data_IF_959649682292
#
_entry.id   IF_959649682292
#
_cell.length_a   1.000
_cell.length_b   1.000
_cell.length_c   1.000
_cell.angle_alpha   90.00
_cell.angle_beta   90.00
_cell.angle_gamma   90.00
#
_symmetry.space_group_name_H-M   'P 1'
#
loop_
_entity.id
_entity.type
_entity.pdbx_description
1 polymer ?
#
# COMPACT_ATOMS: atom_id res chain seq x y z
N UNK A 1 12.47 23.63 -22.21
CA UNK A 1 11.85 23.45 -20.89
C UNK A 1 11.90 22.15 -20.69
N UNK A 2 12.43 21.83 -19.14
CA UNK A 2 12.83 20.29 -18.51
C UNK A 2 10.89 20.30 -18.43
N UNK A 3 10.25 19.68 -18.19
CA UNK A 3 8.76 19.12 -18.07
C UNK A 3 8.67 19.61 -16.37
N UNK A 4 9.29 18.34 -15.20
CA UNK A 4 9.10 18.62 -14.43
C UNK A 4 10.71 18.86 -13.38
N UNK A 5 10.26 19.31 -12.22
CA UNK A 5 11.86 19.50 -11.40
C UNK A 5 12.29 18.31 -10.95
N UNK A 6 11.10 17.43 -10.67
CA UNK A 6 11.11 15.96 -9.94
C UNK A 6 10.47 14.89 -10.43
N UNK A 7 10.87 13.84 -10.75
CA UNK A 7 10.23 12.72 -10.71
C UNK A 7 10.27 12.05 -9.98
N UNK A 8 9.53 11.12 -9.44
CA UNK A 8 9.30 9.75 -7.96
C UNK A 8 8.77 8.94 -8.55
N UNK A 9 9.74 7.54 -8.91
CA UNK A 9 9.21 6.48 -9.60
C UNK A 9 8.70 5.48 -7.96
N UNK A 10 7.02 5.21 -8.07
CA UNK A 10 6.91 4.21 -7.16
C UNK A 10 6.28 5.56 -5.57
N UNK A 11 5.07 5.08 -5.33
CA UNK A 11 4.17 6.23 -4.31
C UNK A 11 3.90 5.56 -3.00
N UNK A 12 4.64 4.13 -2.54
CA UNK A 12 4.96 4.08 -1.39
C UNK A 12 5.33 5.21 -0.55
N UNK A 13 5.33 4.64 0.68
CA UNK A 13 5.71 5.39 1.61
C UNK A 13 7.26 6.65 1.47
N UNK A 14 8.64 5.75 0.55
CA UNK A 14 9.70 7.12 0.70
C UNK A 14 9.09 8.19 -0.61
N UNK A 15 8.01 7.34 -1.75
CA UNK A 15 7.55 8.09 -2.87
C UNK A 15 7.17 9.02 -2.69
N UNK A 16 5.59 9.03 -2.05
CA UNK A 16 4.60 9.91 -1.34
C UNK A 16 5.05 11.19 -0.20
N UNK A 17 5.95 10.93 0.12
CA UNK A 17 6.40 11.61 1.23
C UNK A 17 7.66 12.62 0.61
N UNK A 18 8.30 12.11 0.15
CA UNK A 18 9.23 12.63 -1.19
C UNK A 18 8.77 13.86 -1.88
N UNK A 19 7.46 13.30 -2.91
CA UNK A 19 7.06 13.79 -3.87
C UNK A 19 6.10 15.05 -3.42
N UNK A 20 5.38 14.54 -2.09
CA UNK A 20 4.64 16.34 -1.35
C UNK A 20 5.45 16.98 -1.06
N UNK A 21 6.76 16.76 0.27
CA UNK A 21 7.61 17.06 0.49
C UNK A 21 8.16 18.37 -0.82
N UNK A 22 8.90 18.06 -2.07
CA UNK A 22 9.41 18.65 -2.92
C UNK A 22 7.99 19.57 -3.30
N UNK A 23 6.90 18.99 -3.46
CA UNK A 23 5.83 19.98 -4.25
C UNK A 23 5.57 21.29 -2.97
N UNK A 24 5.31 21.21 -1.65
CA UNK A 24 5.61 21.84 -1.09
C UNK A 24 6.99 23.20 -0.83
N UNK A 25 7.82 22.73 -1.42
CA UNK A 25 9.24 23.43 -1.47
C UNK A 25 9.31 24.13 -2.94
N UNK A 26 8.34 24.27 -3.31
CA UNK A 26 7.55 24.52 -4.67
C UNK A 26 8.48 23.99 -5.71
N UNK A 27 8.50 22.71 -5.89
CA UNK A 27 9.69 21.73 -6.80
C UNK A 27 8.11 21.68 -8.13
N UNK A 28 8.28 21.72 -9.31
CA UNK A 28 7.44 20.88 -10.34
C UNK A 28 7.37 19.42 -10.36
N UNK A 29 6.62 19.08 -9.54
CA UNK A 29 6.69 17.44 -9.31
C UNK A 29 5.93 16.33 -9.47
N UNK A 30 6.32 15.14 -10.38
CA UNK A 30 5.33 14.27 -10.77
C UNK A 30 5.86 13.01 -9.85
N UNK A 31 4.37 11.84 -10.10
CA UNK A 31 4.44 10.46 -9.57
C UNK A 31 4.13 9.86 -10.26
N UNK A 32 4.91 8.55 -10.63
CA UNK A 32 4.57 7.30 -11.77
C UNK A 32 4.07 6.07 -10.61
N UNK A 33 2.84 5.51 -10.73
CA UNK A 33 2.60 4.35 -9.77
C UNK A 33 1.74 3.44 -11.10
N UNK A 34 2.56 2.40 -10.83
CA UNK A 34 1.87 1.11 -11.73
C UNK A 34 1.18 0.59 -10.83
N UNK A 35 0.26 0.83 -9.74
CA UNK A 35 -1.33 0.52 -8.95
C UNK A 35 -1.94 1.25 -9.55
N UNK A 36 -3.21 0.48 -9.31
CA UNK A 36 -4.66 1.73 -9.51
C UNK A 36 -4.63 2.86 -8.75
N UNK A 37 -3.67 2.93 -7.48
CA UNK A 37 -4.24 3.34 -6.21
C UNK A 37 -3.04 3.97 -6.00
N UNK A 38 -2.76 5.00 -5.43
CA UNK A 38 -1.19 5.62 -4.93
C UNK A 38 -1.00 4.88 -3.45
N UNK A 39 0.03 4.88 -2.56
CA UNK A 39 0.42 4.81 -1.68
C UNK A 39 1.19 3.64 -1.26
N UNK A 40 1.21 2.62 -2.29
CA UNK A 40 2.29 1.35 -2.74
C UNK A 40 1.87 0.85 -1.35
N UNK A 41 2.90 -0.46 -1.69
CA UNK A 41 2.44 -2.28 -0.91
C UNK A 41 2.32 -1.49 0.90
N UNK A 42 2.11 -0.16 1.79
CA UNK A 42 1.39 -0.28 2.89
C UNK A 42 0.45 0.74 3.19
N UNK A 43 0.29 1.19 2.16
CA UNK A 43 -1.48 1.77 2.02
C UNK A 43 -2.25 0.65 1.59
N UNK A 44 -1.67 -0.24 0.38
CA UNK A 44 -3.04 -1.17 0.27
C UNK A 44 -2.87 -2.44 0.68
N UNK A 45 -1.84 -3.13 0.85
CA UNK A 45 -1.61 -4.59 1.02
C UNK A 45 -0.30 -4.93 1.90
N UNK A 46 -0.28 -3.99 3.26
CA UNK A 46 0.73 -3.94 3.89
C UNK A 46 0.30 -3.29 5.20
N UNK A 47 0.94 -2.06 5.51
CA UNK A 47 0.86 -1.37 6.93
C UNK A 47 -1.06 -1.23 7.76
N UNK A 48 -1.42 -0.54 6.47
CA UNK A 48 -2.65 -0.11 7.05
C UNK A 48 -3.76 -1.09 7.01
N UNK A 49 -3.90 -2.22 6.06
CA UNK A 49 -4.85 -3.35 5.55
C UNK A 49 -4.20 -4.77 7.28
N UNK A 50 -3.05 -4.67 7.30
CA UNK A 50 -2.58 -5.32 8.54
C UNK A 50 -2.52 -4.87 10.29
N UNK A 51 -2.65 -3.55 10.10
CA UNK A 51 -3.12 -2.69 11.23
C UNK A 51 -4.60 -2.61 11.62
N UNK A 52 -5.41 -2.34 10.82
CA UNK A 52 -6.64 -2.53 10.88
C UNK A 52 -7.11 -3.75 11.22
N UNK A 53 -6.72 -5.13 11.09
CA UNK A 53 -6.69 -6.24 11.22
C UNK A 53 -6.48 -6.62 12.23
N UNK A 54 -4.81 -6.16 13.11
CA UNK A 54 -4.35 -6.76 14.28
C UNK A 54 -5.04 -5.37 15.38
N UNK A 55 -6.02 -4.60 15.08
CA UNK A 55 -6.52 -3.46 16.03
C UNK A 55 -7.83 -4.08 16.27
N UNK A 56 -8.29 -5.10 15.21
CA UNK A 56 -9.74 -5.81 15.18
C UNK A 56 -9.56 -6.85 16.33
N UNK A 57 -8.84 -7.82 15.84
CA UNK A 57 -8.23 -8.74 16.64
C UNK A 57 -7.62 -8.48 18.57
N UNK A 58 -7.01 -7.67 18.59
CA UNK A 58 -6.53 -6.96 19.67
C UNK A 58 -8.36 -6.71 20.63
N UNK A 59 -8.61 -6.36 20.07
CA UNK A 59 -10.51 -5.78 20.53
C UNK A 59 -10.74 -7.45 21.35
N UNK A 60 -10.83 -8.41 19.86
CA UNK A 60 -11.76 -9.33 20.29
C UNK A 60 -10.84 -10.43 21.57
N UNK A 61 -9.47 -10.05 21.16
CA UNK A 61 -8.93 -10.75 22.69
C UNK A 61 -8.84 -10.35 23.64
N UNK A 62 -9.03 -9.04 24.13
CA UNK A 62 -9.51 -7.95 24.63
C UNK A 62 -10.64 -8.69 25.58
N UNK A 63 -12.31 -8.21 24.81
CA UNK A 63 -13.64 -8.69 25.39
C UNK A 63 -13.25 -10.15 25.92
N UNK A 64 -12.40 -11.43 25.06
CA UNK A 64 -12.46 -12.86 25.26
C UNK A 64 -11.99 -12.97 26.91
N UNK A 65 -10.84 -12.18 27.37
CA UNK A 65 -9.65 -12.54 28.27
C UNK A 65 -9.93 -11.57 28.73
N UNK A 66 -9.38 -10.37 28.78
CA UNK A 66 -9.09 -9.06 29.69
C UNK A 66 -10.41 -8.72 30.12
N UNK A 67 -11.45 -8.21 29.72
CA UNK A 67 -12.56 -8.02 30.74
C UNK A 67 -12.82 -8.62 31.37
N UNK A 68 -13.08 -9.93 31.77
CA UNK A 68 -13.48 -10.91 32.38
C UNK A 68 -12.70 -10.90 33.62
N UNK A 69 -11.31 -10.27 33.72
CA UNK A 69 -10.36 -10.73 35.05
C UNK A 69 -10.73 -8.67 35.55
N UNK A 70 -11.18 -7.34 34.27
CA UNK A 70 -11.98 -6.33 35.11
C UNK A 70 -12.84 -6.26 35.41
N UNK A 71 -13.75 -7.80 35.85
CA UNK A 71 -15.26 -7.72 36.07
C UNK A 71 -16.28 -7.58 35.09
N UNK A 72 -16.01 -7.11 33.91
CA UNK A 72 -16.36 -6.57 32.75
C UNK A 72 -17.39 -7.60 31.92
N UNK A 73 -18.58 -7.87 32.10
CA UNK A 73 -19.06 -9.23 32.08
C UNK A 73 -19.93 -8.80 30.83
N UNK A 74 -19.53 -9.40 29.33
CA UNK A 74 -19.82 -9.41 28.44
C UNK A 74 -20.55 -10.97 27.63
N UNK A 75 -21.27 -10.95 26.94
CA UNK A 75 -21.62 -12.50 25.97
C UNK A 75 -20.68 -12.54 25.32
N UNK A 76 -20.55 -14.10 24.78
CA UNK A 76 -19.52 -15.14 24.07
C UNK A 76 -19.67 -13.94 22.93
N UNK A 77 -18.27 -13.41 22.27
CA UNK A 77 -18.16 -12.60 21.14
C UNK A 77 -17.95 -13.87 20.06
N UNK A 78 -18.37 -13.48 18.95
CA UNK A 78 -18.28 -14.11 17.58
C UNK A 78 -17.75 -13.05 16.55
N UNK A 79 -17.27 -13.48 15.76
CA UNK A 79 -16.29 -13.09 14.88
C UNK A 79 -17.55 -13.32 13.03
N UNK A 80 -17.72 -11.89 12.72
CA UNK A 80 -17.87 -11.77 11.34
C UNK A 80 -16.78 -11.26 10.69
N UNK A 81 -16.17 -12.38 10.69
CA UNK A 81 -14.88 -12.04 9.17
C UNK A 81 -15.68 -11.23 7.60
N UNK A 82 -16.33 -11.19 7.23
CA UNK A 82 -17.22 -10.69 6.29
C UNK A 82 -17.17 -9.21 6.90
N UNK A 83 -17.50 -9.00 7.81
CA UNK A 83 -17.35 -7.35 8.17
C UNK A 83 -15.57 -6.86 8.70
N UNK A 84 -15.38 -7.31 9.11
CA UNK A 84 -14.28 -7.09 9.52
C UNK A 84 -13.00 -6.99 8.42
N UNK A 85 -13.45 -7.82 7.45
CA UNK A 85 -12.59 -7.69 5.69
C UNK A 85 -13.25 -6.38 5.09
N UNK A 86 -14.11 -5.91 5.44
CA UNK A 86 -15.37 -4.47 4.64
C UNK A 86 -14.11 -3.33 5.45
N UNK A 87 -14.09 -3.60 7.18
CA UNK A 87 -13.72 -2.51 8.25
C UNK A 87 -12.16 -2.36 7.49
N UNK A 88 -11.52 -3.34 7.15
CA UNK A 88 -9.72 -3.72 6.71
C UNK A 88 -10.12 -2.26 5.52
N UNK A 89 -10.81 -2.83 4.58
CA UNK A 89 -11.04 -2.16 3.41
C UNK A 89 -11.37 -0.53 3.16
N UNK A 90 -12.38 -0.40 4.20
CA UNK A 90 -12.41 1.42 4.94
C UNK A 90 -11.42 1.80 5.03
N UNK A 91 -10.57 0.99 6.02
CA UNK A 91 -9.12 1.98 6.43
C UNK A 91 -8.51 1.68 4.74
N UNK A 92 -8.07 1.09 4.14
CA UNK A 92 -7.37 1.37 3.01
C UNK A 92 -7.80 2.31 1.92
N UNK A 93 -9.28 2.33 1.45
CA UNK A 93 -9.75 3.57 0.85
C UNK A 93 -9.83 5.32 1.63
N UNK A 94 -9.91 5.20 2.54
CA UNK A 94 -9.69 6.18 3.40
C UNK A 94 -8.46 6.94 3.59
N UNK A 95 -7.52 5.89 3.12
CA UNK A 95 -6.05 6.51 3.43
C UNK A 95 -5.29 6.30 1.98
N UNK A 96 -5.34 6.06 0.72
CA UNK A 96 -6.00 6.21 -0.24
C UNK A 96 -6.24 7.07 -1.10
N UNK A 97 -7.56 7.73 -0.46
CA UNK A 97 -8.53 8.98 -1.33
C UNK A 97 -7.52 10.08 -0.39
N UNK A 98 -7.60 9.76 0.72
CA UNK A 98 -6.12 10.77 1.13
C UNK A 98 -5.12 11.28 0.67
N UNK A 99 -4.55 10.67 0.01
CA UNK A 99 -2.90 10.54 -0.69
C UNK A 99 -3.27 11.15 -1.75
N UNK A 100 -4.72 11.27 -2.62
CA UNK A 100 -4.80 11.47 -3.70
C UNK A 100 -5.64 13.19 -4.01
N UNK A 101 -5.76 13.30 -2.61
CA UNK A 101 -6.26 14.39 -2.29
C UNK A 101 -5.36 15.62 -1.49
N UNK A 102 -3.98 14.85 -1.29
CA UNK A 102 -2.89 15.44 -0.60
C UNK A 102 -1.79 15.70 -2.14
N UNK A 103 -1.92 14.81 -3.06
CA UNK A 103 -1.51 15.51 -4.20
C UNK A 103 -1.78 16.66 -4.70
N UNK A 104 -2.95 16.09 -5.09
CA UNK A 104 -4.07 17.45 -5.93
C UNK A 104 -3.67 18.90 -5.30
N UNK A 105 -3.74 18.70 -3.58
CA UNK A 105 -3.50 19.90 -2.60
C UNK A 105 -2.17 20.67 -3.18
N UNK A 106 -1.59 19.74 -3.10
CA UNK A 106 0.57 20.29 -3.32
C UNK A 106 0.53 20.18 -5.02
N UNK A 107 -0.23 20.25 -5.42
CA UNK A 107 0.08 20.60 -7.58
C UNK A 107 0.68 19.59 -7.74
N UNK A 108 1.00 18.08 -7.22
CA UNK A 108 1.68 17.19 -7.85
C UNK A 108 1.21 15.99 -9.05
N UNK A 109 1.77 15.98 -10.09
CA UNK A 109 1.15 15.46 -11.18
C UNK A 109 0.72 13.68 -10.78
N UNK A 110 0.16 13.10 -10.98
CA UNK A 110 0.17 11.65 -11.25
C UNK A 110 -0.05 11.17 -12.24
N UNK A 111 1.08 9.94 -12.75
CA UNK A 111 1.35 9.24 -14.24
C UNK A 111 0.59 7.62 -13.59
N UNK A 112 -0.47 7.35 -13.98
CA UNK A 112 -0.59 5.67 -14.24
C UNK A 112 0.61 4.73 -15.17
N UNK A 113 1.03 4.03 -14.20
CA UNK A 113 2.11 3.51 -15.43
C UNK A 113 3.31 2.79 -14.47
N UNK A 114 4.19 2.13 -15.21
CA UNK A 114 5.58 1.51 -14.94
C UNK A 114 6.35 2.99 -15.68
N UNK A 115 7.22 3.39 -14.69
CA UNK A 115 8.49 4.40 -15.31
C UNK A 115 9.71 3.72 -15.43
N UNK A 116 10.13 3.78 -16.27
CA UNK A 116 11.34 3.45 -16.89
C UNK A 116 12.21 4.21 -16.90
N UNK A 117 13.42 4.48 -16.16
CA UNK A 117 14.83 5.43 -16.16
C UNK A 117 15.53 5.55 -17.94
N UNK A 118 15.38 6.20 -18.95
CA UNK A 118 15.66 6.55 -20.07
C UNK A 118 17.62 6.64 -20.30
N UNK A 119 17.43 7.44 -19.31
CA UNK A 119 19.33 8.37 -18.96
C UNK A 119 18.83 9.29 -18.40
N UNK A 120 19.97 10.16 -18.22
CA UNK A 120 19.76 11.17 -17.18
C UNK A 120 19.36 12.37 -17.83
N UNK A 121 17.94 12.86 -16.61
CA UNK A 121 16.70 13.58 -16.89
C UNK A 121 15.65 13.21 -17.89
N UNK A 122 15.99 11.78 -18.07
CA UNK A 122 14.46 11.42 -19.15
C UNK A 122 13.73 9.84 -18.61
N UNK A 123 12.65 9.62 -17.93
CA UNK A 123 11.65 8.59 -17.68
C UNK A 123 11.05 8.55 -19.18
N UNK A 124 10.42 6.99 -18.80
CA UNK A 124 9.73 6.74 -19.95
C UNK A 124 8.12 6.78 -19.18
N UNK A 125 6.90 6.54 -19.25
CA UNK A 125 5.82 6.02 -18.38
C UNK A 125 5.34 5.40 -19.24
N UNK A 126 5.26 4.13 -18.85
CA UNK A 126 4.48 2.89 -19.63
C UNK A 126 2.81 2.65 -18.88
N UNK A 127 2.02 3.13 -19.55
CA UNK A 127 0.74 2.68 -19.13
C UNK A 127 -0.43 2.48 -20.39
N UNK A 128 -1.67 1.90 -20.06
CA UNK A 128 -2.69 1.53 -21.23
C UNK A 128 -1.53 1.37 -22.68
N UNK A 129 -1.14 0.56 -22.61
CA UNK A 129 -0.88 0.39 -23.92
C UNK A 129 -0.11 1.64 -24.47
N UNK A 130 -0.03 2.54 -23.42
CA UNK A 130 0.96 3.89 -24.35
C UNK A 130 2.27 4.12 -23.68
N UNK A 131 3.03 4.38 -24.55
CA UNK A 131 4.43 5.02 -23.80
C UNK A 131 4.94 6.69 -23.70
N UNK A 132 5.00 7.06 -23.00
CA UNK A 132 5.62 8.64 -23.37
C UNK A 132 6.70 9.05 -22.75
N UNK A 133 7.61 9.65 -23.15
CA UNK A 133 8.91 10.04 -22.44
C UNK A 133 8.77 10.96 -21.78
N UNK A 134 8.78 11.18 -20.78
CA UNK A 134 8.75 12.67 -19.99
C UNK A 134 10.32 13.44 -19.43
N UNK A 135 10.54 14.24 -19.31
CA UNK A 135 11.71 15.12 -19.25
C UNK A 135 11.89 15.79 -17.28
N UNK A 136 12.80 15.45 -16.75
CA UNK A 136 13.06 15.83 -15.33
C UNK A 136 14.50 16.33 -15.26
N UNK A 137 14.29 17.67 -14.09
CA UNK A 137 16.14 17.33 -14.06
C UNK A 137 16.84 16.46 -13.00
N UNK A 138 15.20 15.94 -11.88
CA UNK A 138 15.74 14.79 -10.76
C UNK A 138 14.54 13.73 -11.16
N UNK A 139 15.10 12.49 -10.65
CA UNK A 139 14.49 11.21 -10.28
C UNK A 139 15.13 10.18 -9.20
N UNK A 140 14.12 10.29 -8.58
CA UNK A 140 14.10 9.92 -7.28
C UNK A 140 13.22 8.11 -7.53
N UNK A 141 14.09 7.10 -7.55
CA UNK A 141 13.72 5.45 -7.46
C UNK A 141 13.22 5.04 -6.32
N UNK A 142 11.36 5.10 -6.20
CA UNK A 142 11.21 4.93 -4.79
C UNK A 142 9.97 3.31 -4.85
N UNK A 143 10.66 2.52 -5.87
CA UNK A 143 9.71 1.67 -6.42
C UNK A 143 9.33 0.54 -5.68
N UNK A 144 9.64 0.37 -4.37
CA UNK A 144 10.10 -0.87 -2.85
C UNK A 144 10.47 -1.81 -2.91
N UNK A 145 9.72 -2.74 -2.44
CA UNK A 145 10.10 -4.01 -2.16
C UNK A 145 9.04 -5.31 -2.47
N UNK A 146 9.15 -6.57 -2.94
CA UNK A 146 8.78 -7.39 -3.54
C UNK A 146 8.60 -8.57 -2.49
N UNK A 147 7.68 -9.52 -2.26
CA UNK A 147 8.06 -10.62 -1.87
C UNK A 147 9.20 -11.77 -2.14
N UNK A 148 10.40 -12.54 -1.72
CA UNK A 148 11.13 -13.36 -2.00
C UNK A 148 10.62 -14.41 -2.51
N UNK A 149 10.37 -15.10 -3.48
CA UNK A 149 10.34 -16.00 -3.73
C UNK A 149 11.44 -17.21 -3.50
N UNK A 150 10.94 -18.53 -2.69
CA UNK A 150 11.47 -19.61 -2.58
C UNK A 150 11.54 -20.71 -3.57
N UNK A 151 12.37 -20.89 -3.89
CA UNK A 151 12.91 -21.90 -4.64
C UNK A 151 11.94 -23.69 -4.94
N UNK A 152 11.25 -23.26 -5.49
CA UNK A 152 10.50 -25.22 -5.66
C UNK A 152 9.10 -24.87 -4.99
N UNK A 153 8.74 -23.34 -4.47
CA UNK A 153 7.49 -23.20 -3.60
C UNK A 153 6.84 -21.89 -4.20
N UNK A 154 6.08 -22.51 -5.18
CA UNK A 154 4.78 -21.53 -6.13
C UNK A 154 3.77 -20.92 -4.89
N UNK A 155 3.71 -19.16 -5.10
CA UNK A 155 3.07 -18.61 -4.20
C UNK A 155 1.00 -18.78 -5.18
N UNK A 156 0.53 -19.77 -5.19
CA UNK A 156 -0.44 -19.44 -5.12
C UNK A 156 -1.83 -18.52 -5.08
N UNK A 157 -1.23 -17.68 -3.87
CA UNK A 157 -2.73 -16.92 -3.04
C UNK A 157 -3.28 -17.58 -2.75
N UNK A 158 -3.85 -19.25 -2.28
CA UNK A 158 -5.07 -19.87 -2.38
C UNK A 158 -4.42 -20.90 -1.09
N UNK A 159 -3.27 -21.38 -1.18
CA UNK A 159 -3.38 -22.42 -0.30
C UNK A 159 -1.79 -21.80 0.35
N UNK A 160 -0.92 -21.75 -0.64
CA UNK A 160 0.35 -20.88 0.01
C UNK A 160 -0.10 -19.33 -0.94
N UNK A 161 -0.20 -18.64 0.52
CA UNK A 161 -0.03 -17.39 0.28
C UNK A 161 0.84 -16.33 0.49
N UNK A 162 0.96 -15.03 0.02
CA UNK A 162 1.80 -14.57 0.21
C UNK A 162 1.21 -13.05 1.70
N UNK A 163 2.20 -12.28 1.87
CA UNK A 163 1.65 -11.54 2.53
C UNK A 163 0.01 -10.83 2.61
N UNK A 164 -0.14 -10.55 1.24
CA UNK A 164 -0.89 -9.66 0.21
C UNK A 164 -2.23 -10.41 0.24
N UNK A 165 -2.09 -11.83 -0.01
CA UNK A 165 -3.07 -12.42 0.18
C UNK A 165 -3.62 -13.27 1.51
N UNK A 166 -2.95 -13.05 2.47
CA UNK A 166 -3.19 -13.24 4.19
C UNK A 166 -4.16 -12.26 4.42
N UNK A 167 -4.28 -11.43 3.75
CA UNK A 167 -5.15 -9.97 4.45
C UNK A 167 -6.11 -10.21 3.87
N UNK A 168 -6.25 -11.37 2.66
CA UNK A 168 -7.94 -11.40 2.47
C UNK A 168 -8.40 -12.54 2.25
N UNK A 169 -8.09 -13.89 3.35
CA UNK A 169 -8.61 -14.85 3.50
C UNK A 169 -10.16 -14.86 3.88
N UNK A 170 -10.48 -15.55 3.50
CA UNK A 170 -12.38 -16.02 3.06
C UNK A 170 -12.45 -16.59 4.51
N UNK A 171 -11.83 -17.02 5.02
CA UNK A 171 -12.05 -18.14 6.44
C UNK A 171 -10.71 -17.93 7.21
N UNK A 172 -10.98 -17.97 8.68
CA UNK A 172 -10.04 -18.05 9.74
C UNK A 172 -9.70 -20.00 9.53
N UNK A 173 -8.58 -19.62 8.89
CA UNK A 173 -7.50 -21.04 8.81
C UNK A 173 -7.74 -21.88 9.77
N UNK A 174 -7.69 -23.03 10.49
CA UNK A 174 -7.75 -24.02 11.88
C UNK A 174 -6.19 -24.24 11.97
N UNK A 175 -5.17 -23.81 11.46
CA UNK A 175 -3.96 -23.61 11.36
C UNK A 175 -3.27 -23.33 10.43
N UNK A 176 -2.16 -22.50 10.72
CA UNK A 176 -1.27 -21.41 9.90
C UNK A 176 0.22 -21.80 9.89
N UNK A 177 0.63 -21.86 8.96
CA UNK A 177 1.74 -22.32 9.00
C UNK A 177 2.86 -20.36 8.27
N UNK A 178 3.76 -20.34 8.92
CA UNK A 178 4.26 -18.80 8.66
C UNK A 178 5.94 -19.28 8.38
N UNK A 179 6.35 -18.76 6.85
CA UNK A 179 7.49 -18.53 6.72
C UNK A 179 8.15 -17.59 6.91
N UNK A 180 9.33 -17.22 7.47
CA UNK A 180 9.93 -15.44 7.96
C UNK A 180 8.96 -14.90 8.91
N UNK A 181 9.77 -13.83 9.64
CA UNK A 181 9.42 -13.11 11.08
C UNK A 181 9.81 -12.18 10.50
#
# INVERSE_FOLDING_TARGET
VMAYDLIVIGSGPGGYVCAIRAAQLGLKTAVIEKWPTFGGTCLNVGCIPSKAMLFASERFEEVTHAFPKMGIKVGKPELDLPTLLKFKDQAVDGNTKGFAFLFRKNKSDGFQGTGRVLGAGKVEVKGDGKSQPVDTRNIVIATGSDIARLKGIEIDEKRIVSSTGALSLDKVPSSLLVVGA
#
